data_IF_509212810792
#
_entry.id   IF_509212810792
#
_cell.length_a   1.000
_cell.length_b   1.000
_cell.length_c   1.000
_cell.angle_alpha   90.00
_cell.angle_beta   90.00
_cell.angle_gamma   90.00
#
_symmetry.space_group_name_H-M   'P 1'
#
loop_
_entity.id
_entity.type
_entity.pdbx_description
1 polymer ?
#
# COMPACT_ATOMS: atom_id res chain seq x y z
N UNK A 1 -2.48 -52.23 54.78
CA UNK A 1 -1.78 -52.72 53.65
C UNK A 1 -2.76 -53.11 52.26
N UNK A 2 -2.30 -52.63 51.31
CA UNK A 2 -3.23 -52.04 49.98
C UNK A 2 -3.48 -50.64 49.58
N UNK A 3 -2.59 -49.79 49.42
CA UNK A 3 -2.84 -48.72 48.52
C UNK A 3 -4.04 -48.81 47.22
N UNK A 4 -4.54 -47.71 46.94
CA UNK A 4 -4.98 -47.28 45.54
C UNK A 4 -5.03 -45.28 45.63
N UNK A 5 -4.18 -44.77 45.26
CA UNK A 5 -4.23 -44.00 43.75
C UNK A 5 -4.99 -43.15 43.20
N UNK A 6 -4.74 -42.01 43.94
CA UNK A 6 -5.46 -40.95 43.25
C UNK A 6 -5.00 -40.55 41.84
N UNK A 7 -6.39 -40.51 40.68
CA UNK A 7 -5.85 -40.48 39.01
C UNK A 7 -6.39 -38.64 39.05
N UNK A 8 -5.44 -38.11 38.53
CA UNK A 8 -5.53 -36.40 38.22
C UNK A 8 -5.86 -36.53 36.38
N UNK A 9 -6.76 -36.61 36.26
CA UNK A 9 -7.16 -35.95 34.44
C UNK A 9 -6.64 -34.67 34.22
N UNK A 10 -5.72 -35.06 33.69
CA UNK A 10 -5.38 -33.81 32.54
C UNK A 10 -6.09 -34.00 31.20
N UNK A 11 -7.13 -32.49 31.20
CA UNK A 11 -7.94 -32.41 29.72
C UNK A 11 -6.52 -32.26 29.04
N UNK A 12 -6.26 -32.83 28.13
CA UNK A 12 -5.21 -32.51 26.76
C UNK A 12 -6.46 -32.00 25.78
N UNK A 13 -6.40 -30.82 25.68
CA UNK A 13 -7.04 -30.28 24.64
C UNK A 13 -6.32 -30.81 23.19
N UNK A 14 -7.61 -31.35 22.67
CA UNK A 14 -7.54 -32.03 21.48
C UNK A 14 -6.98 -30.82 20.56
N UNK A 15 -5.54 -31.10 19.54
CA UNK A 15 -5.21 -30.70 18.34
C UNK A 15 -6.21 -31.24 17.13
N UNK A 16 -6.40 -30.30 16.83
CA UNK A 16 -6.90 -30.29 15.21
C UNK A 16 -6.09 -30.69 14.50
N UNK A 17 -5.90 -31.81 14.23
CA UNK A 17 -5.35 -32.23 12.70
C UNK A 17 -6.70 -32.27 11.99
N UNK A 18 -5.74 -31.18 10.64
CA UNK A 18 -5.81 -31.58 9.15
C UNK A 18 -4.54 -30.55 8.34
N UNK A 19 -3.11 -30.44 9.02
CA UNK A 19 -2.24 -30.25 8.07
C UNK A 19 -2.23 -31.42 6.75
N UNK A 20 -2.81 -30.59 5.73
CA UNK A 20 -2.41 -30.84 4.45
C UNK A 20 -1.26 -29.44 4.33
N UNK A 21 -0.36 -30.62 3.53
CA UNK A 21 1.03 -30.02 3.09
C UNK A 21 0.73 -28.31 2.86
N UNK A 22 1.08 -27.74 3.57
CA UNK A 22 0.86 -25.85 3.52
C UNK A 22 1.98 -25.57 2.22
N UNK A 23 1.30 -24.69 1.32
CA UNK A 23 1.86 -23.91 0.21
C UNK A 23 3.37 -23.31 0.19
N UNK A 24 3.02 -22.75 1.32
CA UNK A 24 4.50 -22.05 2.04
C UNK A 24 4.93 -21.92 3.52
N UNK A 25 5.53 -21.98 3.91
CA UNK A 25 6.32 -22.19 5.38
C UNK A 25 5.85 -20.65 5.65
N UNK A 26 5.07 -19.52 6.75
CA UNK A 26 5.49 -18.69 6.98
C UNK A 26 6.95 -18.07 6.87
N UNK A 27 7.27 -16.74 6.02
CA UNK A 27 8.94 -16.56 5.74
C UNK A 27 9.16 -15.82 6.58
N UNK A 28 8.51 -15.39 7.28
CA UNK A 28 8.72 -14.02 8.18
C UNK A 28 8.70 -14.73 10.24
N UNK A 29 9.38 -15.12 10.42
CA UNK A 29 9.91 -15.76 11.83
C UNK A 29 9.61 -14.88 12.49
N UNK A 30 9.18 -14.94 13.62
CA UNK A 30 8.81 -14.48 15.26
C UNK A 30 9.25 -14.52 15.77
N UNK A 31 10.07 -13.27 16.14
CA UNK A 31 10.90 -12.77 17.69
C UNK A 31 10.38 -13.32 19.09
N UNK A 32 8.92 -13.38 19.12
CA UNK A 32 8.30 -13.34 20.22
C UNK A 32 8.49 -12.27 21.20
N UNK A 33 8.78 -11.47 20.54
CA UNK A 33 9.11 -10.05 21.57
C UNK A 33 7.64 -8.93 21.39
N UNK A 34 7.51 -8.46 22.44
CA UNK A 34 6.25 -7.15 22.92
C UNK A 34 4.69 -8.24 22.48
N UNK A 35 3.24 -7.54 22.57
CA UNK A 35 2.34 -8.20 22.46
C UNK A 35 2.17 -8.38 21.02
N UNK A 36 3.12 -7.32 20.42
CA UNK A 36 3.09 -7.66 18.84
C UNK A 36 4.57 -7.50 18.47
N UNK A 37 4.89 -8.31 17.65
CA UNK A 37 6.01 -8.05 16.92
C UNK A 37 6.11 -7.91 15.52
N UNK A 38 6.37 -6.15 15.72
CA UNK A 38 6.50 -5.30 14.64
C UNK A 38 7.49 -6.10 13.15
N UNK A 39 8.30 -6.92 13.57
CA UNK A 39 9.47 -7.18 12.57
C UNK A 39 8.57 -8.36 11.45
N UNK A 40 7.98 -9.00 12.60
CA UNK A 40 7.45 -10.18 11.69
C UNK A 40 6.42 -9.33 10.70
N UNK A 41 5.50 -8.74 11.42
CA UNK A 41 4.33 -7.67 10.36
C UNK A 41 5.07 -7.18 9.52
N UNK A 42 6.11 -6.53 9.47
CA UNK A 42 6.88 -5.54 8.29
C UNK A 42 7.35 -6.96 7.09
N UNK A 43 7.77 -7.95 7.99
CA UNK A 43 8.28 -8.70 6.47
C UNK A 43 7.13 -9.73 6.16
N UNK A 44 6.14 -9.86 6.42
CA UNK A 44 4.69 -10.13 6.26
C UNK A 44 4.08 -9.18 5.30
N UNK A 45 4.31 -7.96 5.52
CA UNK A 45 3.67 -6.91 4.12
C UNK A 45 4.57 -6.92 3.37
N UNK A 46 5.61 -7.37 3.08
CA UNK A 46 6.70 -7.30 2.19
C UNK A 46 6.54 -8.20 1.15
N UNK A 47 5.96 -9.46 1.87
CA UNK A 47 5.57 -10.91 1.09
C UNK A 47 4.17 -10.54 0.92
N UNK A 48 3.30 -9.44 1.17
CA UNK A 48 2.05 -9.63 0.73
C UNK A 48 2.62 -8.77 -0.70
N UNK A 49 3.22 -7.52 -1.24
CA UNK A 49 4.10 -7.36 -1.87
C UNK A 49 4.10 -8.09 -3.11
N UNK A 50 4.99 -9.32 -3.09
CA UNK A 50 5.54 -10.23 -3.65
C UNK A 50 4.11 -11.08 -4.20
N UNK A 51 2.86 -11.24 -3.53
CA UNK A 51 1.78 -11.78 -3.61
C UNK A 51 1.34 -10.79 -4.76
N UNK A 52 1.55 -9.73 -4.92
CA UNK A 52 0.76 -8.72 -5.66
C UNK A 52 1.28 -8.60 -7.14
N UNK A 53 2.57 -8.97 -7.62
CA UNK A 53 3.61 -9.13 -8.55
C UNK A 53 2.63 -9.08 -9.61
N UNK A 54 2.61 -8.43 -10.68
CA UNK A 54 2.81 -9.09 -12.19
C UNK A 54 3.98 -9.20 -13.04
N UNK A 55 3.40 -10.18 -14.19
CA UNK A 55 5.17 -10.33 -14.86
C UNK A 55 5.63 -11.31 -14.59
N UNK A 56 6.67 -11.31 -15.38
CA UNK A 56 7.82 -12.20 -15.25
C UNK A 56 8.49 -12.23 -13.40
N UNK A 57 8.32 -13.00 -13.14
CA UNK A 57 8.10 -13.20 -11.47
C UNK A 57 9.75 -13.67 -11.03
N UNK A 58 10.74 -13.32 -10.32
CA UNK A 58 11.81 -12.94 -10.16
C UNK A 58 12.57 -14.69 -9.51
N UNK A 59 13.54 -15.63 -9.68
CA UNK A 59 13.27 -16.88 -9.05
C UNK A 59 13.73 -17.38 -7.61
N UNK A 60 14.02 -15.95 -7.12
CA UNK A 60 13.98 -16.36 -5.56
C UNK A 60 12.59 -15.78 -4.75
N UNK A 61 11.44 -15.33 -5.55
CA UNK A 61 10.91 -15.26 -4.90
C UNK A 61 9.96 -16.15 -3.79
N UNK A 62 9.47 -15.31 -2.61
CA UNK A 62 9.44 -16.42 -1.68
C UNK A 62 7.57 -16.84 -1.84
N UNK A 63 7.21 -15.88 -2.31
CA UNK A 63 5.56 -16.33 -2.53
C UNK A 63 4.89 -17.64 -3.66
N UNK A 64 5.87 -19.14 -3.59
CA UNK A 64 5.72 -19.27 -4.60
C UNK A 64 4.66 -20.30 -5.18
N UNK A 65 3.38 -20.14 -4.75
CA UNK A 65 1.87 -19.84 -5.06
C UNK A 65 2.00 -19.16 -6.53
N UNK A 66 2.46 -18.35 -6.62
CA UNK A 66 2.25 -17.76 -8.16
C UNK A 66 2.92 -17.47 -8.89
N UNK A 67 2.56 -17.72 -10.23
CA UNK A 67 3.59 -17.53 -11.21
C UNK A 67 3.48 -16.81 -12.24
N UNK A 68 4.46 -16.80 -13.22
CA UNK A 68 4.53 -16.34 -14.18
C UNK A 68 2.84 -15.62 -14.88
N UNK A 69 2.49 -14.05 -15.10
CA UNK A 69 1.04 -13.42 -15.56
C UNK A 69 1.14 -12.57 -16.21
N UNK A 70 -0.15 -11.85 -16.99
CA UNK A 70 0.17 -10.78 -17.72
C UNK A 70 1.22 -10.70 -18.90
N UNK A 71 1.72 -11.98 -19.41
CA UNK A 71 2.58 -11.93 -20.02
C UNK A 71 2.79 -11.06 -21.82
N UNK A 72 1.73 -10.93 -21.80
CA UNK A 72 0.87 -10.18 -22.90
C UNK A 72 0.66 -8.68 -22.79
N UNK A 73 0.68 -7.57 -21.75
CA UNK A 73 0.42 -6.56 -21.38
C UNK A 73 1.33 -5.40 -22.37
N UNK A 74 0.54 -4.26 -22.94
CA UNK A 74 0.91 -3.71 -23.71
C UNK A 74 1.37 -4.23 -25.26
N UNK A 75 0.57 -5.40 -25.48
CA UNK A 75 1.21 -6.17 -27.15
C UNK A 75 0.04 -4.69 -27.86
N UNK A 76 -1.18 -4.70 -27.35
CA UNK A 76 -1.87 -3.94 -28.45
C UNK A 76 -1.72 -2.81 -28.82
N UNK A 77 -0.68 -1.85 -28.13
CA UNK A 77 -0.07 -0.61 -28.27
C UNK A 77 1.48 -0.93 -28.68
N UNK A 78 1.95 -2.12 -28.40
CA UNK A 78 3.68 -1.98 -29.25
C UNK A 78 4.69 -1.56 -28.71
N UNK A 79 3.99 -2.03 -27.23
CA UNK A 79 4.78 -1.05 -25.54
C UNK A 79 5.27 -2.82 -24.96
N UNK A 80 5.96 -3.21 -24.17
CA UNK A 80 6.69 -3.53 -22.97
C UNK A 80 5.99 -3.11 -21.64
N UNK A 81 4.60 -3.48 -21.65
CA UNK A 81 4.25 -3.32 -19.83
C UNK A 81 4.24 -3.95 -19.10
N UNK A 82 4.76 -5.36 -18.86
CA UNK A 82 4.58 -6.27 -18.34
C UNK A 82 5.50 -5.72 -17.53
N UNK A 83 5.24 -6.87 -15.84
CA UNK A 83 5.83 -6.22 -14.44
C UNK A 83 4.27 -5.50 -13.46
N UNK A 84 4.50 -4.73 -12.53
CA UNK A 84 4.23 -3.44 -12.09
C UNK A 84 3.21 -4.64 -10.54
N UNK A 85 2.28 -4.33 -10.32
CA UNK A 85 1.46 -4.70 -9.37
C UNK A 85 0.27 -4.93 -9.85
N UNK A 86 -0.60 -5.91 -9.25
CA UNK A 86 -2.24 -6.35 -9.32
C UNK A 86 -2.93 -5.03 -8.09
N UNK A 87 -3.47 -4.24 -8.32
CA UNK A 87 -3.93 -3.63 -7.47
C UNK A 87 -4.70 -4.38 -5.93
N UNK A 88 -5.26 -4.97 -6.03
CA UNK A 88 -6.30 -5.01 -4.89
C UNK A 88 -6.46 -6.71 -5.12
N UNK A 89 -7.72 -7.54 -4.71
CA UNK A 89 -7.89 -8.77 -5.32
C UNK A 89 -8.04 -9.12 -6.81
N UNK A 90 -7.76 -8.24 -7.40
CA UNK A 90 -8.19 -8.12 -9.02
C UNK A 90 -6.99 -8.61 -9.52
N UNK A 91 -7.10 -8.12 -11.24
CA UNK A 91 -5.89 -8.18 -11.98
C UNK A 91 -5.48 -6.97 -12.57
N UNK A 92 -5.83 -5.74 -12.59
CA UNK A 92 -6.08 -4.59 -12.89
C UNK A 92 -4.96 -3.75 -12.50
N UNK A 93 -4.03 -3.27 -13.33
CA UNK A 93 -3.10 -2.45 -13.08
C UNK A 93 -3.65 -1.02 -12.93
N UNK A 94 -3.85 -0.60 -11.54
CA UNK A 94 -4.79 0.93 -11.77
C UNK A 94 -3.32 1.44 -11.41
N UNK A 95 -2.43 2.77 -12.27
CA UNK A 95 -1.49 3.28 -12.25
C UNK A 95 -1.50 3.95 -11.14
N UNK A 96 -2.41 4.76 -10.72
CA UNK A 96 -2.41 6.22 -9.88
C UNK A 96 -2.30 5.57 -8.57
N UNK A 97 -3.36 4.36 -8.05
CA UNK A 97 -2.45 3.78 -6.60
C UNK A 97 -1.59 2.93 -5.93
N UNK A 98 -0.87 2.56 -7.53
CA UNK A 98 0.26 1.69 -7.64
C UNK A 98 1.26 2.78 -7.35
N UNK A 99 0.87 3.92 -7.98
CA UNK A 99 2.19 5.02 -7.76
C UNK A 99 2.24 5.53 -6.33
N UNK A 100 0.86 5.82 -5.77
CA UNK A 100 1.04 6.22 -3.89
C UNK A 100 1.23 5.45 -3.55
N UNK A 101 1.11 3.79 -3.72
CA UNK A 101 1.91 2.74 -2.76
C UNK A 101 3.61 2.92 -2.83
N UNK A 102 3.84 3.23 -4.24
CA UNK A 102 5.51 3.18 -4.35
C UNK A 102 6.42 4.38 -3.71
N UNK A 103 5.24 5.84 -4.32
CA UNK A 103 5.57 7.14 -3.08
C UNK A 103 5.74 6.22 -1.40
N UNK A 104 4.89 5.96 -0.79
CA UNK A 104 5.02 5.14 1.06
C UNK A 104 5.52 4.54 0.89
N UNK A 105 6.15 3.17 0.51
CA UNK A 105 7.32 2.46 0.59
C UNK A 105 8.73 3.14 0.03
N UNK A 106 8.87 4.40 -0.39
CA UNK A 106 10.36 5.18 -0.65
C UNK A 106 10.03 6.03 0.65
N UNK A 107 8.83 6.54 0.95
CA UNK A 107 8.91 7.31 2.40
C UNK A 107 9.51 6.29 3.60
N UNK A 108 8.49 5.20 3.71
CA UNK A 108 9.28 4.23 4.68
C UNK A 108 10.80 3.87 4.90
N UNK A 109 11.03 3.67 3.12
CA UNK A 109 12.37 3.44 3.34
C UNK A 109 13.49 4.46 3.80
N UNK A 110 13.12 5.64 3.16
CA UNK A 110 13.68 7.26 3.89
C UNK A 110 14.06 7.56 5.03
N UNK A 111 12.79 7.95 5.85
CA UNK A 111 12.36 7.99 6.88
C UNK A 111 12.71 6.80 8.05
N UNK A 112 12.80 5.69 7.34
CA UNK A 112 12.61 4.41 8.96
C UNK A 112 13.16 3.93 8.29
N UNK A 113 15.00 4.05 7.74
CA UNK A 113 15.61 3.41 7.31
C UNK A 113 16.34 2.24 8.43
N UNK A 114 16.39 2.67 9.44
CA UNK A 114 16.74 1.68 10.59
C UNK A 114 15.79 1.16 11.53
N UNK A 115 14.35 1.70 10.95
CA UNK A 115 13.29 0.44 10.88
C UNK A 115 13.42 -0.52 10.51
N UNK A 116 13.86 -0.70 8.83
CA UNK A 116 13.48 -1.76 8.06
C UNK A 116 15.28 -2.81 7.96
N UNK A 117 16.15 -2.00 8.66
CA UNK A 117 17.43 -2.27 8.86
C UNK A 117 17.31 -3.44 10.02
N UNK A 118 16.86 -2.90 11.13
CA UNK A 118 16.56 -3.82 12.47
C UNK A 118 15.67 -5.29 12.00
N UNK A 119 14.65 -5.05 11.08
CA UNK A 119 14.11 -6.11 10.87
C UNK A 119 14.69 -6.92 9.73
N UNK A 120 15.96 -6.80 9.08
CA UNK A 120 16.12 -7.15 7.93
C UNK A 120 15.24 -6.96 6.98
N UNK A 121 14.65 -6.25 7.13
CA UNK A 121 13.57 -6.02 5.51
C UNK A 121 14.09 -5.02 4.57
N UNK A 122 15.02 -4.55 5.14
CA UNK A 122 15.82 -3.37 3.91
C UNK A 122 15.55 -3.95 2.73
N UNK A 123 16.23 -5.08 2.24
CA UNK A 123 16.09 -5.31 0.81
C UNK A 123 15.09 -5.61 0.27
N UNK A 124 14.36 -6.81 1.09
CA UNK A 124 13.34 -6.97 0.52
C UNK A 124 12.37 -5.81 0.26
N UNK A 125 12.34 -4.24 1.03
CA UNK A 125 11.56 -3.41 0.86
C UNK A 125 12.21 -2.26 -0.31
N UNK A 126 13.27 -2.42 -0.49
CA UNK A 126 13.90 -1.87 -1.96
C UNK A 126 13.44 -2.70 -3.08
N UNK A 127 13.12 -4.13 -3.12
CA UNK A 127 13.01 -4.68 -3.89
C UNK A 127 11.17 -4.72 -4.45
N UNK A 128 10.25 -4.29 -3.36
CA UNK A 128 9.16 -3.91 -3.22
C UNK A 128 9.06 -2.77 -4.18
N UNK A 129 9.98 -1.33 -3.92
CA UNK A 129 10.01 -0.40 -4.53
C UNK A 129 9.85 -0.18 -5.83
N UNK A 130 11.23 -1.05 -5.93
CA UNK A 130 11.94 -1.14 -7.17
C UNK A 130 10.84 -1.56 -8.27
N UNK A 131 10.04 -2.64 -7.78
CA UNK A 131 9.05 -3.20 -8.99
C UNK A 131 8.10 -2.38 -9.18
N UNK A 132 7.61 -1.75 -8.64
CA UNK A 132 6.53 -0.12 -9.33
C UNK A 132 7.36 0.30 -9.88
N UNK A 133 8.38 0.79 -9.85
CA UNK A 133 9.52 2.05 -10.27
C UNK A 133 9.80 1.38 -11.76
N UNK A 134 10.28 0.14 -11.78
CA UNK A 134 10.72 -0.58 -13.52
C UNK A 134 9.32 -0.38 -14.04
N UNK A 135 8.64 -0.74 -13.51
CA UNK A 135 7.04 -0.59 -14.55
C UNK A 135 7.04 0.75 -14.61
N UNK A 136 6.84 1.63 -13.75
CA UNK A 136 6.62 3.38 -14.22
C UNK A 136 7.48 3.92 -15.33
N UNK A 137 9.14 3.16 -15.26
CA UNK A 137 10.02 3.44 -16.27
C UNK A 137 9.50 3.00 -17.89
N UNK A 138 9.06 1.58 -17.75
CA UNK A 138 8.12 0.74 -19.23
C UNK A 138 7.01 1.54 -19.36
N UNK A 139 6.20 2.14 -18.61
CA UNK A 139 5.12 2.81 -18.78
C UNK A 139 5.31 4.47 -19.19
N UNK A 140 6.32 4.76 -18.83
CA UNK A 140 6.78 6.64 -19.16
C UNK A 140 7.44 6.34 -20.77
N UNK A 141 6.16 6.15 -21.63
CA UNK A 141 6.97 5.94 -23.37
C UNK A 141 7.25 7.11 -24.03
N UNK A 142 7.35 8.51 -23.69
CA UNK A 142 7.90 9.39 -23.88
C UNK A 142 7.72 10.63 -22.98
N UNK A 143 8.13 12.24 -23.27
CA UNK A 143 8.25 12.71 -22.59
C UNK A 143 7.14 13.08 -21.59
N UNK A 144 5.94 13.69 -22.96
CA UNK A 144 4.28 14.05 -21.57
C UNK A 144 3.67 12.70 -22.38
N UNK A 145 4.17 11.59 -21.83
CA UNK A 145 3.32 10.14 -22.58
C UNK A 145 3.71 8.85 -21.39
N UNK A 146 2.78 8.78 -20.53
CA UNK A 146 2.64 7.56 -19.44
C UNK A 146 1.36 6.58 -19.79
N UNK A 147 1.43 5.61 -19.51
CA UNK A 147 0.24 4.34 -19.56
C UNK A 147 0.25 4.15 -18.02
N UNK A 148 -1.42 4.58 -17.69
CA UNK A 148 -2.15 4.95 -16.29
C UNK A 148 -2.76 3.52 -16.04
N UNK A 149 -2.94 2.65 -16.99
CA UNK A 149 -4.38 1.48 -16.70
C UNK A 149 -3.40 0.38 -17.69
N UNK A 150 -3.36 -1.07 -17.19
CA UNK A 150 -3.69 -1.95 -18.22
C UNK A 150 -4.66 -3.30 -17.59
N UNK A 151 -5.91 -3.54 -18.25
CA UNK A 151 -7.00 -3.89 -18.19
C UNK A 151 -7.97 -3.44 -17.39
N UNK A 152 -8.70 -3.32 -18.18
CA UNK A 152 -10.22 -3.65 -18.32
C UNK A 152 -11.39 -3.86 -16.74
N UNK A 153 -11.25 -2.89 -16.28
CA UNK A 153 -11.61 -3.00 -14.80
C UNK A 153 -13.58 -4.20 -14.54
N UNK A 154 -14.01 -3.51 -15.76
CA UNK A 154 -15.23 -4.32 -15.96
C UNK A 154 -15.33 -5.83 -16.26
N UNK A 155 -14.14 -6.08 -17.15
CA UNK A 155 -13.65 -7.54 -18.11
C UNK A 155 -12.91 -8.55 -16.89
N UNK A 156 -12.05 -7.58 -16.41
CA UNK A 156 -11.27 -8.28 -15.23
C UNK A 156 -12.05 -8.92 -14.12
N UNK A 157 -13.16 -7.82 -13.60
CA UNK A 157 -14.25 -7.91 -12.54
C UNK A 157 -14.97 -8.76 -13.05
N UNK A 158 -15.13 -9.31 -13.96
CA UNK A 158 -15.99 -10.63 -14.46
C UNK A 158 -15.68 -11.86 -14.70
N UNK A 159 -13.98 -12.30 -14.39
CA UNK A 159 -13.24 -13.18 -14.01
C UNK A 159 -12.50 -13.68 -12.58
N UNK A 160 -13.01 -14.48 -12.47
CA UNK A 160 -12.15 -14.86 -10.80
C UNK A 160 -11.62 -16.67 -11.12
N UNK A 161 -10.39 -16.49 -10.90
CA UNK A 161 -9.11 -17.43 -11.06
C UNK A 161 -7.60 -16.80 -10.76
N UNK A 162 -6.91 -17.80 -10.81
CA UNK A 162 -5.74 -17.08 -11.13
C UNK A 162 -5.48 -15.96 -11.79
N UNK A 163 -4.39 -15.44 -12.00
CA UNK A 163 -3.74 -14.05 -12.85
C UNK A 163 -3.26 -14.70 -13.88
N UNK A 164 -2.55 -16.18 -13.94
CA UNK A 164 -1.84 -17.28 -15.18
C UNK A 164 -2.82 -17.58 -15.98
N UNK A 165 -4.18 -17.85 -15.79
CA UNK A 165 -4.98 -18.24 -16.25
C UNK A 165 -6.35 -17.41 -17.41
N UNK A 166 -5.50 -15.58 -16.80
CA UNK A 166 -6.27 -14.78 -18.08
C UNK A 166 -6.03 -14.95 -19.36
N UNK A 167 -7.83 -14.74 -20.00
CA UNK A 167 -7.47 -14.87 -21.16
C UNK A 167 -8.25 -13.64 -22.05
N UNK A 168 -9.24 -12.84 -21.25
CA UNK A 168 -9.25 -11.89 -21.76
C UNK A 168 -8.59 -11.09 -22.05
N UNK A 169 -9.23 -9.73 -23.09
CA UNK A 169 -8.12 -8.54 -23.34
C UNK A 169 -7.68 -7.83 -22.32
N UNK A 170 -6.71 -7.54 -22.21
CA UNK A 170 -6.14 -6.64 -21.36
C UNK A 170 -5.27 -5.27 -21.76
N UNK A 171 -6.71 -4.51 -22.46
CA UNK A 171 -6.17 -2.97 -22.80
C UNK A 171 -5.07 -2.13 -21.78
N UNK A 172 -4.75 -1.27 -22.62
CA UNK A 172 -3.19 -0.18 -22.04
C UNK A 172 -3.99 1.29 -22.44
N UNK A 173 -4.19 1.76 -21.51
CA UNK A 173 -4.64 3.42 -21.36
C UNK A 173 -3.54 4.14 -20.93
N UNK A 174 -3.34 5.58 -21.60
CA UNK A 174 -2.22 6.23 -21.24
C UNK A 174 -2.79 8.01 -21.09
N UNK A 175 -2.58 8.36 -20.50
CA UNK A 175 -1.81 10.05 -20.39
C UNK A 175 -0.76 11.08 -21.36
N UNK A 176 -1.58 11.50 -21.84
CA UNK A 176 -0.48 12.16 -23.14
C UNK A 176 -0.80 13.72 -22.89
N UNK A 177 -0.13 14.59 -24.28
CA UNK A 177 -0.29 16.14 -24.65
C UNK A 177 -1.76 16.32 -24.72
N UNK A 178 -2.40 15.49 -25.30
CA UNK A 178 -3.55 16.02 -25.79
C UNK A 178 -5.02 15.22 -24.75
N UNK A 179 -4.58 13.99 -23.84
CA UNK A 179 -5.44 13.91 -22.45
C UNK A 179 -4.26 13.88 -21.62
N UNK A 180 -4.16 14.65 -20.83
CA UNK A 180 -3.35 14.96 -19.44
C UNK A 180 -3.86 14.22 -18.44
N UNK A 181 -2.96 13.93 -17.42
CA UNK A 181 -3.42 13.54 -16.15
C UNK A 181 -2.73 13.69 -15.23
N UNK A 182 -2.64 15.07 -14.70
CA UNK A 182 -1.35 15.49 -13.51
C UNK A 182 -1.59 15.14 -11.86
N UNK A 183 -2.49 14.61 -11.48
CA UNK A 183 -2.68 13.55 -10.49
C UNK A 183 -1.68 12.11 -10.67
N UNK A 184 -1.59 11.80 -11.70
CA UNK A 184 -1.56 10.40 -12.51
C UNK A 184 -0.53 10.94 -12.58
N UNK A 185 0.60 11.53 -12.96
CA UNK A 185 1.31 11.88 -13.42
C UNK A 185 2.46 12.51 -12.40
N UNK A 186 2.25 13.26 -11.56
CA UNK A 186 2.27 13.74 -10.67
C UNK A 186 2.85 13.14 -9.45
N UNK A 187 2.09 11.95 -9.33
CA UNK A 187 2.30 10.72 -8.39
C UNK A 187 3.42 9.62 -8.60
N UNK A 188 2.76 9.66 -9.97
CA UNK A 188 4.37 8.48 -10.89
C UNK A 188 5.96 9.54 -10.38
N UNK A 189 5.86 10.49 -10.45
CA UNK A 189 7.16 11.35 -10.46
C UNK A 189 7.31 11.70 -8.87
N UNK A 190 6.64 11.78 -7.80
CA UNK A 190 7.01 11.46 -6.41
C UNK A 190 7.49 10.62 -6.31
N UNK A 191 6.80 8.84 -6.74
CA UNK A 191 7.40 7.58 -6.37
C UNK A 191 8.59 7.39 -7.25
N UNK A 192 8.95 8.05 -7.70
CA UNK A 192 10.30 8.31 -8.95
C UNK A 192 11.45 8.94 -8.51
N UNK A 193 11.16 9.92 -7.57
CA UNK A 193 12.32 11.17 -7.00
C UNK A 193 12.51 10.27 -5.87
N UNK A 194 11.34 9.79 -4.70
CA UNK A 194 11.17 9.07 -3.70
C UNK A 194 12.47 7.98 -3.83
N UNK A 195 12.23 6.87 -4.69
CA UNK A 195 12.68 6.01 -5.55
C UNK A 195 14.51 6.74 -5.63
N UNK A 196 14.39 7.01 -6.44
CA UNK A 196 16.20 7.64 -6.84
C UNK A 196 16.61 8.31 -5.38
N UNK A 197 16.10 8.78 -4.23
CA UNK A 197 16.88 8.84 -2.86
C UNK A 197 16.77 7.54 -2.40
N UNK A 198 16.33 6.87 -2.41
CA UNK A 198 16.41 5.49 -1.48
C UNK A 198 17.51 4.79 -2.19
N UNK A 199 17.52 4.35 -4.15
CA UNK A 199 18.60 3.61 -4.60
C UNK A 199 19.70 4.80 -4.55
N UNK A 200 20.10 5.85 -4.54
CA UNK A 200 21.06 7.03 -4.81
C UNK A 200 22.58 5.83 -4.21
N UNK A 201 22.61 5.56 -3.33
CA UNK A 201 23.67 5.13 -2.76
C UNK A 201 24.31 3.26 -3.24
N UNK A 202 22.87 2.70 -3.64
CA UNK A 202 23.01 1.29 -3.64
C UNK A 202 23.18 1.16 -5.19
N UNK A 203 22.13 1.85 -6.43
CA UNK A 203 22.42 1.69 -7.48
C UNK A 203 22.25 3.41 -7.86
N UNK A 204 23.46 4.10 -8.20
CA UNK A 204 23.46 5.12 -8.64
C UNK A 204 22.82 5.69 -9.94
N UNK A 205 23.28 4.61 -11.07
CA UNK A 205 22.71 4.06 -12.29
C UNK A 205 20.87 4.43 -12.27
N UNK A 206 20.77 3.85 -11.43
CA UNK A 206 19.05 3.29 -11.39
C UNK A 206 18.40 4.69 -10.84
N UNK A 207 19.01 5.33 -9.80
CA UNK A 207 18.37 6.74 -9.55
C UNK A 207 18.85 7.34 -10.03
N UNK A 208 19.90 7.88 -11.06
CA UNK A 208 19.74 8.79 -11.64
C UNK A 208 18.47 8.60 -13.47
N UNK A 209 18.48 7.20 -13.64
CA UNK A 209 17.16 7.05 -14.39
C UNK A 209 15.97 7.68 -13.84
N UNK A 210 15.07 6.91 -12.67
CA UNK A 210 14.48 7.30 -11.83
C UNK A 210 14.40 8.81 -11.87
N UNK A 211 15.33 9.92 -11.58
CA UNK A 211 15.24 11.49 -11.05
C UNK A 211 15.11 11.71 -12.17
N UNK A 212 15.25 11.28 -13.41
CA UNK A 212 15.43 12.01 -14.80
C UNK A 212 14.05 11.69 -15.21
N UNK A 213 13.49 10.43 -15.06
CA UNK A 213 11.86 10.70 -15.61
C UNK A 213 10.97 11.20 -14.49
N UNK A 214 10.80 11.03 -13.44
CA UNK A 214 10.42 12.16 -12.27
C UNK A 214 10.17 13.65 -12.61
N UNK A 215 11.42 14.41 -13.22
CA UNK A 215 11.34 15.36 -13.47
C UNK A 215 10.66 16.05 -15.05
N UNK A 216 10.41 14.92 -16.39
CA UNK A 216 9.51 15.12 -16.97
C UNK A 216 8.01 14.58 -16.35
N UNK A 217 8.06 14.17 -15.63
CA UNK A 217 6.41 13.55 -15.45
C UNK A 217 5.75 14.69 -15.07
N UNK A 218 6.63 15.58 -13.77
CA UNK A 218 6.30 16.41 -13.14
C UNK A 218 6.17 17.44 -13.83
N UNK A 219 7.04 18.08 -15.08
CA UNK A 219 6.42 19.00 -15.82
C UNK A 219 5.21 18.72 -16.77
N UNK A 220 5.38 16.84 -17.00
CA UNK A 220 3.93 16.97 -17.60
C UNK A 220 2.54 17.80 -17.09
N UNK A 221 2.87 17.19 -15.76
CA UNK A 221 1.91 17.49 -14.82
C UNK A 221 1.54 18.73 -14.56
N UNK A 222 2.69 19.47 -14.24
CA UNK A 222 2.26 20.83 -14.24
C UNK A 222 2.30 21.99 -15.16
N UNK A 223 2.28 21.51 -16.72
CA UNK A 223 2.34 22.31 -18.14
C UNK A 223 0.99 21.64 -18.15
N UNK A 224 0.12 20.70 -18.28
CA UNK A 224 -0.85 19.84 -18.76
C UNK A 224 -1.45 19.45 -17.50
N UNK A 225 -2.52 20.34 -17.49
CA UNK A 225 -3.57 19.87 -16.17
C UNK A 225 -4.96 19.71 -16.83
N UNK A 226 -5.20 18.52 -16.07
CA UNK A 226 -6.42 17.74 -16.44
C UNK A 226 -6.26 16.37 -15.02
N UNK A 227 -7.81 16.07 -14.87
CA UNK A 227 -7.81 14.84 -13.75
C UNK A 227 -8.04 13.55 -14.89
N UNK A 228 -6.23 12.78 -14.29
CA UNK A 228 -5.92 11.34 -15.22
C UNK A 228 -7.46 10.93 -15.59
N UNK A 229 -9.18 10.49 -14.74
CA UNK A 229 -9.91 9.79 -15.04
C UNK A 229 -10.82 9.97 -15.89
N UNK A 230 -10.36 11.91 -16.44
CA UNK A 230 -10.81 12.28 -17.91
C UNK A 230 -10.35 11.68 -19.02
N UNK A 231 -9.48 11.42 -19.09
CA UNK A 231 -8.23 11.23 -19.97
C UNK A 231 -8.43 9.35 -19.65
N UNK A 232 -8.40 8.40 -18.75
CA UNK A 232 -8.58 7.17 -18.89
C UNK A 232 -10.00 7.22 -17.86
N UNK A 233 -11.35 7.20 -18.91
CA UNK A 233 -12.54 7.00 -18.30
C UNK A 233 -12.95 5.60 -17.67
N UNK A 234 -12.30 4.53 -18.14
CA UNK A 234 -12.28 3.30 -17.52
C UNK A 234 -11.68 3.46 -15.57
N UNK A 235 -11.07 4.20 -15.32
CA UNK A 235 -10.41 4.44 -14.38
C UNK A 235 -11.79 5.01 -13.18
N UNK A 236 -12.58 5.44 -13.98
CA UNK A 236 -13.43 6.20 -13.40
C UNK A 236 -14.67 5.62 -12.21
N UNK A 237 -14.50 4.58 -12.57
CA UNK A 237 -15.54 3.77 -11.65
C UNK A 237 -14.97 2.95 -10.55
N UNK A 238 -13.77 2.86 -10.17
CA UNK A 238 -12.68 2.55 -9.51
C UNK A 238 -11.81 3.22 -8.50
N UNK A 239 -10.74 4.25 -9.80
CA UNK A 239 -9.96 5.26 -8.62
C UNK A 239 -10.31 6.27 -9.41
N UNK A 240 -11.57 6.96 -9.32
CA UNK A 240 -11.76 8.60 -9.34
C UNK A 240 -10.49 9.71 -8.79
N UNK A 241 -10.62 10.45 -9.30
CA UNK A 241 -9.68 11.26 -8.46
C UNK A 241 -10.52 12.63 -7.68
N UNK A 242 -11.20 12.58 -7.08
CA UNK A 242 -12.22 13.33 -6.25
C UNK A 242 -11.19 14.55 -5.73
N UNK A 243 -10.41 14.46 -4.92
CA UNK A 243 -9.35 15.35 -4.52
C UNK A 243 -9.03 16.96 -5.45
N UNK A 244 -8.65 16.60 -6.68
CA UNK A 244 -8.33 16.80 -7.48
C UNK A 244 -7.03 16.45 -8.17
N UNK A 245 -5.67 17.46 -8.67
CA UNK A 245 -4.65 17.29 -8.77
C UNK A 245 -3.64 18.31 -8.69
N UNK A 246 -4.32 19.47 -7.26
CA UNK A 246 -3.47 20.39 -6.57
C UNK A 246 -2.33 19.99 -6.24
N UNK A 247 -2.99 18.74 -4.99
CA UNK A 247 -2.22 17.96 -4.25
C UNK A 247 -1.12 17.41 -4.56
N UNK A 248 -1.15 16.46 -5.78
CA UNK A 248 -0.01 16.03 -6.40
C UNK A 248 1.06 16.95 -6.61
N UNK A 249 0.49 17.94 -7.83
CA UNK A 249 1.59 18.80 -7.96
C UNK A 249 2.37 19.51 -6.81
N UNK A 250 1.34 19.50 -5.60
CA UNK A 250 2.64 20.17 -4.55
C UNK A 250 3.66 19.13 -3.91
N UNK A 251 3.17 17.84 -4.18
CA UNK A 251 3.41 16.32 -3.62
C UNK A 251 4.63 16.12 -4.16
N UNK A 252 4.72 16.04 -5.30
CA UNK A 252 5.85 15.94 -6.45
C UNK A 252 7.00 16.71 -6.35
N UNK A 253 6.53 18.19 -6.45
CA UNK A 253 7.36 19.30 -6.77
C UNK A 253 8.18 18.81 -4.91
N UNK A 254 7.46 18.56 -3.85
CA UNK A 254 8.00 18.74 -2.24
C UNK A 254 9.40 16.92 -2.48
N UNK A 255 9.04 16.28 -3.50
CA UNK A 255 9.79 14.66 -3.57
C UNK A 255 11.19 15.32 -4.38
N UNK A 256 10.68 15.80 -5.64
CA UNK A 256 11.90 16.41 -5.95
C UNK A 256 12.98 17.75 -5.66
N UNK A 257 12.07 18.30 -5.09
CA UNK A 257 13.09 19.50 -3.92
C UNK A 257 14.03 18.57 -2.98
N UNK A 258 12.98 17.29 -2.55
CA UNK A 258 14.11 16.37 -1.45
C UNK A 258 15.00 15.42 -2.27
N UNK A 259 14.71 15.55 -3.23
CA UNK A 259 15.73 14.32 -4.29
C UNK A 259 16.87 15.24 -5.22
N UNK A 260 16.48 16.82 -5.20
CA UNK A 260 17.93 17.34 -6.29
C UNK A 260 18.51 18.24 -5.14
N UNK A 261 17.51 18.68 -4.17
CA UNK A 261 18.67 20.35 -3.34
C UNK A 261 17.70 21.70 -4.03
N UNK A 262 17.07 21.54 -5.62
CA UNK A 262 16.53 22.36 -6.37
C UNK A 262 15.29 23.67 -5.92
N UNK A 263 15.81 24.91 -5.32
CA UNK A 263 14.72 25.98 -5.14
C UNK A 263 13.83 26.15 -6.15
N UNK A 264 14.02 25.82 -7.44
CA UNK A 264 12.32 25.51 -8.13
C UNK A 264 11.75 24.93 -7.48
N UNK A 265 11.60 24.06 -7.41
CA UNK A 265 10.78 22.99 -7.00
C UNK A 265 9.93 23.26 -5.64
N UNK A 266 11.50 23.44 -4.57
CA UNK A 266 10.57 24.55 -3.45
C UNK A 266 9.48 25.85 -3.68
N UNK A 267 9.93 26.60 -4.74
CA UNK A 267 8.85 27.39 -4.77
C UNK A 267 7.97 27.36 -5.78
N UNK A 268 7.58 26.48 -6.79
CA UNK A 268 6.61 25.55 -7.40
C UNK A 268 5.59 24.96 -6.20
N UNK A 269 5.96 24.06 -5.41
CA UNK A 269 5.66 23.67 -3.89
C UNK A 269 5.05 24.28 -3.19
N UNK A 270 5.48 25.99 -3.13
CA UNK A 270 4.51 26.91 -1.97
C UNK A 270 3.95 27.40 -2.60
N UNK A 271 4.02 27.95 -4.36
CA UNK A 271 2.85 28.41 -5.03
C UNK A 271 1.57 27.40 -5.34
N UNK A 272 1.84 26.19 -4.98
CA UNK A 272 0.85 24.98 -5.24
C UNK A 272 0.28 25.06 -3.78
N UNK A 273 0.77 25.29 -2.48
CA UNK A 273 0.49 25.10 -0.99
C UNK A 273 -0.95 26.46 -1.40
N UNK A 274 -0.53 27.33 -1.72
CA UNK A 274 -1.42 28.71 -1.98
C UNK A 274 -2.19 28.40 -2.63
N UNK A 275 -2.25 27.87 -4.03
CA UNK A 275 -3.20 27.85 -5.14
C UNK A 275 -4.03 27.15 -4.84
N UNK A 276 -3.82 25.74 -4.28
CA UNK A 276 -5.07 25.09 -4.59
C UNK A 276 -5.29 24.79 -2.95
N UNK A 277 -4.61 25.63 -1.90
CA UNK A 277 -5.37 25.52 -0.73
C UNK A 277 -4.93 24.64 0.33
N UNK A 278 -3.78 23.93 0.18
CA UNK A 278 -3.04 22.77 0.52
C UNK A 278 -3.20 23.07 2.30
N UNK A 279 -2.81 24.21 3.07
CA UNK A 279 -3.30 24.41 4.20
C UNK A 279 -4.76 24.11 4.94
N UNK A 280 -5.48 24.07 4.51
CA UNK A 280 -6.70 23.81 4.65
C UNK A 280 -6.89 21.96 5.24
N UNK A 281 -7.23 21.73 6.46
CA UNK A 281 -6.64 20.16 6.60
C UNK A 281 -8.11 19.14 5.92
N UNK A 282 -7.73 18.28 5.13
CA UNK A 282 -8.26 17.67 5.08
C UNK A 282 -8.37 16.71 5.94
N UNK A 283 -9.53 15.77 5.59
CA UNK A 283 -10.18 14.39 6.68
C UNK A 283 -9.67 13.20 6.54
N UNK A 284 -8.92 12.97 5.90
CA UNK A 284 -7.82 11.91 5.32
C UNK A 284 -6.59 11.75 4.80
N UNK A 285 -5.68 10.86 4.43
CA UNK A 285 -4.79 11.02 4.19
C UNK A 285 -4.60 9.52 3.10
N UNK A 286 -4.54 9.69 1.86
CA UNK A 286 -4.77 8.16 0.89
C UNK A 286 -3.97 8.39 -0.38
N UNK A 287 -4.44 7.52 -1.26
CA UNK A 287 -4.18 7.14 -2.64
C UNK A 287 -4.79 8.55 -3.29
N UNK A 288 -5.74 9.31 -2.95
CA UNK A 288 -6.43 10.63 -3.75
C UNK A 288 -6.27 11.56 -3.04
N UNK A 289 -6.07 11.74 -1.81
CA UNK A 289 -5.65 13.30 -1.01
C UNK A 289 -3.95 13.21 -0.38
N UNK A 290 -3.35 13.83 -0.92
CA UNK A 290 -1.85 13.79 -0.44
C UNK A 290 -1.70 15.01 0.56
N UNK A 291 -2.68 15.98 1.02
CA UNK A 291 -2.75 17.05 1.96
C UNK A 291 -2.01 17.04 3.28
N UNK A 292 -1.97 15.86 4.06
CA UNK A 292 -2.00 15.71 4.78
C UNK A 292 -0.06 15.50 4.87
N UNK A 293 0.06 14.36 3.52
CA UNK A 293 1.30 14.08 3.31
C UNK A 293 2.34 15.48 3.23
N UNK A 294 1.64 16.08 2.41
CA UNK A 294 2.37 17.52 2.29
C UNK A 294 2.91 18.41 2.87
N UNK A 295 1.48 18.72 3.98
CA UNK A 295 2.04 19.10 5.74
C UNK A 295 3.37 18.56 6.37
N UNK A 296 2.76 17.48 6.39
CA UNK A 296 4.48 16.50 7.60
C UNK A 296 5.50 16.64 6.21
N UNK A 297 5.89 16.83 4.82
CA UNK A 297 7.12 16.97 4.35
C UNK A 297 7.56 18.46 4.51
N UNK A 298 6.71 19.51 4.04
CA UNK A 298 6.99 20.57 4.23
C UNK A 298 7.00 20.73 5.18
N UNK A 299 6.69 20.44 6.74
CA UNK A 299 7.45 20.46 8.21
C UNK A 299 8.70 19.84 7.93
N UNK A 300 8.80 18.78 7.40
CA UNK A 300 10.33 18.28 7.37
C UNK A 300 11.19 19.08 6.83
N UNK A 301 11.23 19.66 5.46
CA UNK A 301 12.03 20.20 4.88
C UNK A 301 12.07 22.04 5.03
N UNK A 302 11.23 22.44 5.45
CA UNK A 302 11.03 23.76 6.25
C UNK A 302 11.04 23.57 7.54
N UNK A 303 11.79 23.05 8.49
CA UNK A 303 11.83 22.85 9.88
C UNK A 303 11.66 24.10 10.98
N UNK A 304 10.90 24.62 11.18
CA UNK A 304 10.88 25.51 12.59
C UNK A 304 9.74 26.88 12.07
N UNK A 305 9.70 26.33 10.39
CA UNK A 305 8.34 27.53 10.18
C UNK A 305 7.26 26.71 10.75
N UNK A 306 6.04 28.14 11.22
CA UNK A 306 4.73 27.64 11.91
C UNK A 306 3.47 27.20 10.25
N UNK A 307 4.14 27.75 9.38
CA UNK A 307 3.39 27.80 8.00
C UNK A 307 2.77 26.48 7.47
N UNK A 308 3.36 25.25 8.16
CA UNK A 308 3.30 23.89 7.78
C UNK A 308 3.34 22.95 8.99
N UNK A 309 3.88 23.02 9.87
CA UNK A 309 3.63 22.98 11.09
C UNK A 309 2.53 22.84 11.59
N UNK A 310 1.66 24.22 11.78
CA UNK A 310 0.45 24.86 12.61
C UNK A 310 -0.78 23.92 11.65
N UNK A 311 -1.01 23.50 9.67
CA UNK A 311 -1.87 22.90 9.39
C UNK A 311 -1.92 20.80 9.80
N UNK A 312 -0.35 21.00 10.26
CA UNK A 312 -0.06 19.62 10.25
C UNK A 312 -0.53 19.46 11.70
N UNK A 313 -0.52 20.26 12.95
CA UNK A 313 -0.75 19.69 14.22
C UNK A 313 -2.09 19.88 13.93
N UNK A 314 -3.30 20.83 13.45
CA UNK A 314 -4.56 21.02 13.61
C UNK A 314 -4.99 19.70 12.69
N UNK A 315 -4.48 19.08 11.66
CA UNK A 315 -5.31 18.05 10.98
C UNK A 315 -5.14 16.95 11.69
N UNK A 316 -4.29 16.46 12.68
CA UNK A 316 -3.87 15.56 13.54
C UNK A 316 -4.66 15.56 14.68
N UNK A 317 -5.02 16.95 15.36
CA UNK A 317 -5.97 17.73 16.37
C UNK A 317 -7.29 17.08 15.67
N UNK A 318 -7.76 17.28 14.36
CA UNK A 318 -9.32 16.73 13.91
C UNK A 318 -9.07 15.71 13.48
N UNK A 319 -8.04 14.69 13.40
CA UNK A 319 -8.19 13.19 13.12
C UNK A 319 -8.59 12.52 14.44
N UNK A 320 -8.12 13.22 15.24
CA UNK A 320 -7.67 12.38 16.75
C UNK A 320 -9.27 12.49 17.23
N UNK A 321 -10.36 13.75 16.96
CA UNK A 321 -11.57 13.76 17.05
C UNK A 321 -12.64 13.32 16.41
N UNK A 322 -12.17 12.78 15.57
CA UNK A 322 -13.41 12.06 14.52
C UNK A 322 -13.84 10.62 15.24
N UNK A 323 -14.92 10.05 14.88
CA UNK A 323 -15.69 9.12 15.56
C UNK A 323 -14.53 7.72 15.58
N UNK A 324 -14.64 6.86 16.28
CA UNK A 324 -14.06 5.67 16.83
C UNK A 324 -14.52 4.57 16.65
N UNK A 325 -14.21 3.34 16.56
CA UNK A 325 -14.50 2.09 16.77
C UNK A 325 -14.70 1.89 18.09
N UNK A 326 -15.72 1.09 18.67
CA UNK A 326 -15.73 0.42 20.30
C UNK A 326 -14.70 0.10 20.72
N UNK A 327 -13.15 -0.29 19.92
CA UNK A 327 -11.96 -0.15 20.15
C UNK A 327 -10.93 0.38 20.55
N UNK A 328 -11.70 1.87 19.98
CA UNK A 328 -10.59 2.90 19.64
C UNK A 328 -9.94 3.03 18.54
N UNK A 329 -10.06 2.64 17.34
CA UNK A 329 -9.77 2.40 16.16
C UNK A 329 -10.60 4.08 15.60
N UNK A 330 -9.40 4.60 15.14
CA UNK A 330 -10.86 6.03 13.76
C UNK A 330 -11.20 5.31 13.20
N UNK A 331 -12.46 6.05 12.65
CA UNK A 331 -13.33 5.42 11.66
C UNK A 331 -13.46 6.41 10.47
N UNK A 332 -12.59 6.25 9.69
CA UNK A 332 -12.45 7.55 8.82
C UNK A 332 -13.74 7.65 7.61
N UNK A 333 -13.61 6.77 6.86
CA UNK A 333 -14.64 5.91 5.99
C UNK A 333 -14.95 4.34 6.37
N UNK A 334 -16.27 3.72 5.21
CA UNK A 334 -16.23 2.28 5.44
C UNK A 334 -15.33 1.84 4.38
N UNK A 335 -14.85 2.11 3.17
CA UNK A 335 -14.20 1.23 2.46
C UNK A 335 -12.94 1.54 2.89
N UNK A 336 -12.16 0.43 3.11
CA UNK A 336 -11.00 0.31 3.58
C UNK A 336 -10.63 1.39 5.44
N UNK A 337 -11.14 0.96 5.85
CA UNK A 337 -11.47 1.90 7.39
C UNK A 337 -9.90 1.41 8.08
N UNK A 338 -9.16 0.28 8.03
CA UNK A 338 -8.33 0.05 8.57
C UNK A 338 -6.93 0.78 8.11
N UNK A 339 -6.89 0.87 6.37
CA UNK A 339 -5.89 1.51 5.62
C UNK A 339 -6.00 3.04 6.22
N UNK A 340 -7.22 3.51 6.07
CA UNK A 340 -7.62 5.01 6.69
C UNK A 340 -6.77 5.21 7.78
N UNK A 341 -7.03 4.51 8.91
CA UNK A 341 -6.64 4.12 10.43
C UNK A 341 -4.95 4.43 10.13
N UNK A 342 -4.40 3.29 9.21
CA UNK A 342 -3.07 3.39 9.24
C UNK A 342 -2.20 4.15 8.92
N UNK A 343 -2.60 5.06 7.55
CA UNK A 343 -2.47 6.11 6.80
C UNK A 343 -2.17 7.50 7.57
N UNK A 344 -3.53 7.72 8.34
CA UNK A 344 -3.39 8.80 9.55
C UNK A 344 -2.73 8.55 11.07
N UNK A 345 -2.50 7.46 11.09
CA UNK A 345 -1.06 6.75 11.98
C UNK A 345 0.18 7.16 11.57
N UNK A 346 0.16 6.77 10.71
CA UNK A 346 1.83 7.09 9.53
C UNK A 346 1.95 8.53 9.86
N UNK A 347 1.03 9.56 9.41
CA UNK A 347 1.17 11.13 9.78
C UNK A 347 1.37 11.22 10.88
N UNK A 348 0.55 10.66 11.65
CA UNK A 348 0.92 11.01 13.35
C UNK A 348 2.42 10.40 13.77
N UNK A 349 2.85 9.46 13.18
CA UNK A 349 4.42 9.02 13.85
C UNK A 349 5.44 9.99 13.01
N UNK A 350 5.26 10.50 11.43
CA UNK A 350 5.94 11.23 11.47
C UNK A 350 6.04 13.09 11.84
N UNK A 351 4.60 13.06 12.10
CA UNK A 351 4.60 14.53 13.27
C UNK A 351 5.22 14.23 13.72
N UNK A 352 5.30 13.28 15.42
CA UNK A 352 6.24 12.60 16.15
C UNK A 352 7.78 12.77 15.72
N UNK A 353 8.06 12.28 15.00
CA UNK A 353 9.56 11.95 14.34
C UNK A 353 9.99 13.83 14.29
N UNK A 354 9.28 14.36 13.85
CA UNK A 354 8.89 16.06 13.46
C UNK A 354 9.06 16.98 14.69
N UNK A 355 8.84 16.38 15.97
CA UNK A 355 8.57 17.44 17.33
C UNK A 355 7.35 18.08 17.44
N UNK A 356 5.80 17.87 16.45
CA UNK A 356 4.83 18.15 16.68
C UNK A 356 3.81 17.61 17.21
N UNK A 357 3.92 17.89 18.43
CA UNK A 357 2.93 17.00 19.73
C UNK A 357 3.50 15.58 19.97
N UNK A 358 4.84 15.60 20.09
CA UNK A 358 5.19 14.26 19.82
C UNK A 358 4.69 13.10 20.60
N UNK A 359 4.57 13.23 22.11
CA UNK A 359 4.49 12.38 22.88
C UNK A 359 3.22 11.73 22.76
N UNK A 360 1.67 13.04 22.37
CA UNK A 360 0.52 12.16 21.70
C UNK A 360 0.54 11.87 20.77
N UNK A 361 0.99 12.32 19.73
CA UNK A 361 0.78 11.85 18.26
C UNK A 361 1.44 10.01 18.08
N UNK A 362 2.85 10.25 18.65
CA UNK A 362 3.37 8.43 19.07
C UNK A 362 2.54 8.01 20.02
N UNK A 363 1.91 8.11 20.73
CA UNK A 363 1.04 6.85 21.53
C UNK A 363 -0.47 6.76 21.15
N UNK A 364 -1.02 8.33 20.10
CA UNK A 364 -1.88 7.62 19.50
C UNK A 364 -2.01 6.93 18.34
N UNK A 365 -0.95 6.85 17.56
CA UNK A 365 -0.62 6.21 16.64
C UNK A 365 -0.14 5.03 16.58
N UNK A 366 0.51 4.57 17.60
CA UNK A 366 0.61 3.33 18.54
C UNK A 366 -0.40 2.72 18.61
N UNK A 367 -1.65 3.04 19.18
CA UNK A 367 -3.10 2.46 19.55
C UNK A 367 -3.40 2.16 18.31
N UNK A 368 -3.67 2.91 16.90
CA UNK A 368 -4.15 2.78 15.64
C UNK A 368 -3.46 1.58 15.34
N UNK A 369 -1.90 1.54 15.12
CA UNK A 369 -1.31 0.55 14.42
C UNK A 369 -2.17 -1.15 15.67
N UNK A 370 -2.00 -0.63 16.89
CA UNK A 370 -1.99 -2.06 17.82
C UNK A 370 -3.61 -2.64 17.42
N UNK A 371 -4.01 -1.41 17.24
CA UNK A 371 -5.76 -2.12 17.15
C UNK A 371 -6.17 -2.47 15.97
N UNK A 372 -5.23 -2.16 14.84
CA UNK A 372 -5.55 -3.48 13.21
C UNK A 372 -4.52 -4.39 13.78
N UNK A 373 -3.59 -4.69 14.62
CA UNK A 373 -2.70 -5.58 14.98
C UNK A 373 -2.95 -7.23 16.15
N UNK A 374 -3.94 -6.13 16.59
CA UNK A 374 -4.85 -7.00 17.46
C UNK A 374 -5.60 -6.48 18.89
N UNK A 375 -5.33 -5.49 19.21
CA UNK A 375 -5.78 -4.99 20.54
C UNK A 375 -6.94 -5.10 21.39
N UNK A 376 -8.04 -5.26 19.89
CA UNK A 376 -9.46 -5.43 20.41
C UNK A 376 -9.65 -6.37 19.88
N UNK A 377 -9.13 -7.85 20.27
CA UNK A 377 -9.30 -8.99 20.51
C UNK A 377 -9.34 -9.49 19.42
N UNK A 378 -9.14 -8.94 18.12
CA UNK A 378 -8.20 -9.70 16.53
C UNK A 378 -7.72 -9.04 15.74
N UNK A 379 -7.09 -9.73 14.97
CA UNK A 379 -5.87 -9.11 13.72
C UNK A 379 -7.16 -8.89 12.81
N UNK A 380 -6.31 -7.83 11.92
CA UNK A 380 -7.26 -7.69 10.62
C UNK A 380 -5.75 -7.64 9.72
N UNK A 381 -4.90 -8.12 9.99
CA UNK A 381 -3.46 -8.41 9.06
C UNK A 381 -3.83 -10.09 9.05
N UNK A 382 -3.80 -10.72 7.61
CA UNK A 382 -3.88 -12.18 7.50
C UNK A 382 -2.69 -12.70 8.14
N UNK A 383 -3.55 -14.30 8.47
CA UNK A 383 -2.01 -14.84 9.23
C UNK A 383 -1.17 -14.31 10.38
N UNK A 384 -1.38 -13.06 10.83
CA UNK A 384 -0.83 -12.49 11.70
C UNK A 384 -1.54 -12.41 13.06
N UNK A 385 -1.07 -12.70 14.29
CA UNK A 385 -1.58 -12.82 15.25
C UNK A 385 -2.80 -13.31 15.71
N UNK A 386 -3.99 -13.04 16.92
CA UNK A 386 -5.47 -14.80 16.85
C UNK A 386 -6.36 -13.55 16.53
N UNK A 387 -6.96 -15.06 15.71
CA UNK A 387 -8.52 -14.53 14.89
C UNK A 387 -8.15 -13.55 13.69
N UNK A 388 -7.31 -13.93 12.97
CA UNK A 388 -6.88 -13.04 11.66
C UNK A 388 -8.12 -13.06 10.72
N UNK A 389 -8.20 -12.59 9.50
CA UNK A 389 -9.02 -12.73 8.60
C UNK A 389 -8.39 -14.07 7.69
N UNK A 390 -9.21 -14.93 7.38
CA UNK A 390 -8.75 -16.54 6.51
C UNK A 390 -9.75 -16.42 5.16
N UNK A 391 -10.46 -15.16 4.97
CA UNK A 391 -11.20 -15.02 3.50
C UNK A 391 -10.63 -13.86 2.75
N UNK A 392 -9.54 -13.25 3.24
CA UNK A 392 -9.76 -12.32 1.76
C UNK A 392 -10.14 -12.10 0.85
N UNK A 393 -11.03 -10.65 0.19
CA UNK A 393 -11.69 -10.85 -1.37
C UNK A 393 -10.61 -10.89 -2.42
N UNK A 394 -9.72 -12.15 -2.49
CA UNK A 394 -8.53 -12.10 -3.39
C UNK A 394 -8.64 -13.08 -4.15
N UNK A 395 -8.35 -13.25 -5.69
CA UNK A 395 -8.54 -13.98 -6.70
C UNK A 395 -7.97 -14.93 -6.36
N UNK A 396 -6.53 -14.93 -6.71
CA UNK A 396 -5.18 -16.01 -6.89
C UNK A 396 -5.17 -16.41 -5.48
N UNK A 397 -5.30 -15.98 -4.57
CA UNK A 397 -5.00 -16.85 -2.74
C UNK A 397 -6.50 -17.64 -2.99
N UNK A 398 -7.62 -17.18 -3.45
CA UNK A 398 -8.47 -18.32 -3.55
C UNK A 398 -8.70 -19.58 -3.95
N UNK A 399 -7.36 -20.07 -4.74
CA UNK A 399 -7.18 -20.69 -5.93
C UNK A 399 -6.77 -22.01 -5.07
N UNK A 400 -6.59 -23.20 -5.93
CA UNK A 400 -6.15 -24.14 -5.17
C UNK A 400 -4.73 -24.41 -6.09
N UNK A 401 -3.41 -25.23 -5.52
CA UNK A 401 -2.48 -25.60 -6.30
C UNK A 401 -2.51 -25.73 -7.85
N UNK A 402 -1.41 -25.62 -8.56
CA UNK A 402 -1.22 -26.41 -9.81
C UNK A 402 -1.11 -27.55 -10.11
N UNK A 403 -1.69 -28.55 -9.77
CA UNK A 403 -2.35 -28.30 -11.58
C UNK A 403 -4.30 -28.59 -11.13
N UNK A 404 -4.59 -28.12 -10.51
CA UNK A 404 -5.98 -28.01 -9.40
C UNK A 404 -6.42 -27.22 -10.83
N UNK A 405 -7.95 -26.67 -11.19
CA UNK A 405 -8.55 -26.11 -12.11
C UNK A 405 -9.42 -25.18 -10.87
N UNK A 406 -8.76 -23.98 -11.32
CA UNK A 406 -9.49 -22.81 -10.29
C UNK A 406 -10.89 -22.42 -11.27
N UNK A 407 -12.03 -23.10 -10.65
CA UNK A 407 -13.28 -22.42 -11.29
C UNK A 407 -13.75 -21.86 -10.31
N UNK A 408 -13.86 -20.61 -11.15
CA UNK A 408 -14.54 -19.01 -11.05
C UNK A 408 -15.78 -19.60 -9.79
N UNK A 409 -16.95 -20.63 -10.29
CA UNK A 409 -17.95 -20.16 -9.13
C UNK A 409 -17.61 -21.19 -8.24
N UNK A 410 -16.38 -21.85 -7.93
CA UNK A 410 -15.75 -22.39 -6.89
C UNK A 410 -14.83 -21.38 -6.10
N UNK A 411 -14.12 -21.20 -6.33
CA UNK A 411 -12.69 -20.46 -5.46
C UNK A 411 -13.75 -18.99 -5.10
N UNK A 412 -14.61 -18.37 -5.26
CA UNK A 412 -14.80 -17.40 -5.18
C UNK A 412 -15.67 -17.46 -3.81
N UNK A 413 -17.14 -18.37 -4.16
CA UNK A 413 -17.98 -19.48 -3.13
C UNK A 413 -17.64 -20.31 -2.23
N UNK A 414 -16.28 -20.77 -2.20
CA UNK A 414 -16.27 -21.95 -1.52
C UNK A 414 -16.03 -22.12 0.31
N UNK A 415 -16.76 -22.36 0.64
CA UNK A 415 -16.57 -22.65 2.31
C UNK A 415 -15.09 -22.90 2.61
N UNK A 416 -14.98 -22.28 3.81
CA UNK A 416 -13.48 -22.16 4.42
C UNK A 416 -12.59 -20.65 3.98
N UNK A 417 -11.67 -21.44 4.33
CA UNK A 417 -10.24 -20.35 4.22
C UNK A 417 -9.98 -20.03 2.60
N UNK A 418 -9.15 -18.98 2.34
CA UNK A 418 -8.43 -19.10 1.12
C UNK A 418 -7.83 -19.96 1.09
N UNK A 419 -7.10 -20.87 -0.25
CA UNK A 419 -6.20 -22.12 0.12
C UNK A 419 -4.91 -21.79 -0.02
N UNK A 420 -4.66 -20.44 -0.20
CA UNK A 420 -3.47 -19.87 -0.04
C UNK A 420 -3.28 -18.99 0.92
N UNK A 421 -1.87 -18.69 1.31
CA UNK A 421 -1.75 -18.29 2.46
C UNK A 421 -1.67 -16.71 1.79
N UNK A 422 -2.17 -15.46 2.12
CA UNK A 422 -1.94 -14.29 1.85
C UNK A 422 -1.58 -13.25 2.85
N UNK A 423 -0.38 -13.74 3.49
CA UNK A 423 0.24 -13.73 4.19
C UNK A 423 0.61 -11.99 4.57
N UNK A 424 0.24 -10.88 5.87
CA UNK A 424 0.41 -9.43 5.70
C UNK A 424 -0.69 -8.54 4.93
N UNK A 425 -1.24 -9.07 4.63
CA UNK A 425 -2.54 -8.40 3.29
C UNK A 425 -2.97 -7.55 4.72
N UNK A 426 -3.07 -6.73 4.55
CA UNK A 426 -4.37 -5.48 5.65
C UNK A 426 -6.10 -5.96 4.70
N UNK A 427 -6.40 -6.16 5.40
CA UNK A 427 -7.90 -6.15 5.14
C UNK A 427 -8.85 -4.77 5.25
N UNK A 428 -9.80 -4.91 4.65
CA UNK A 428 -10.44 -3.27 4.76
C UNK A 428 -11.04 -3.05 6.22
N UNK A 429 -11.41 -4.28 6.68
CA UNK A 429 -11.77 -4.14 8.60
C UNK A 429 -13.13 -4.11 9.13
N UNK A 430 -13.20 -3.38 10.08
CA UNK A 430 -14.50 -3.53 11.12
C UNK A 430 -15.55 -2.25 10.41
N UNK A 431 -17.03 -2.22 10.22
CA UNK A 431 -17.83 -0.93 10.36
C UNK A 431 -17.26 -0.20 11.56
N UNK A 432 -18.11 1.27 11.64
CA UNK A 432 -17.96 1.99 12.91
C UNK A 432 -18.64 1.34 14.04
N UNK A 433 -19.28 0.17 14.42
CA UNK A 433 -20.16 -0.65 15.47
C UNK A 433 -18.82 -1.53 15.81
N UNK A 434 -17.45 -1.16 15.17
CA UNK A 434 -16.56 -2.53 15.31
C UNK A 434 -16.81 -3.70 14.71
N UNK A 435 -17.93 -4.10 14.14
CA UNK A 435 -18.50 -4.98 13.54
C UNK A 435 -17.38 -5.97 12.46
N UNK A 436 -16.93 -6.92 12.70
CA UNK A 436 -16.53 -7.91 10.79
C UNK A 436 -17.14 -9.06 11.29
N UNK A 437 -16.81 -9.70 9.51
CA UNK A 437 -17.72 -10.88 9.51
C UNK A 437 -16.47 -11.45 8.89
N UNK A 438 -15.48 -12.64 8.76
CA UNK A 438 -14.62 -13.20 8.03
C UNK A 438 -15.23 -13.77 6.73
N UNK A 439 -15.55 -13.10 5.51
CA UNK A 439 -16.20 -13.38 4.33
C UNK A 439 -15.64 -12.77 3.05
N UNK A 440 -15.32 -13.80 1.86
CA UNK A 440 -14.76 -13.62 0.91
C UNK A 440 -15.63 -12.33 0.15
N UNK A 441 -17.06 -12.59 0.14
CA UNK A 441 -17.80 -11.65 -0.50
C UNK A 441 -17.89 -10.49 -0.11
N UNK A 442 -17.87 -9.69 1.14
CA UNK A 442 -17.75 -9.17 1.92
C UNK A 442 -16.53 -8.32 1.36
N UNK A 443 -16.62 -7.62 -0.07
CA UNK A 443 -15.50 -6.84 -0.49
C UNK A 443 -15.42 -5.44 0.21
N UNK A 444 -16.39 -4.73 1.29
CA UNK A 444 -15.99 -3.70 1.82
C UNK A 444 -14.85 -4.26 2.76
N UNK A 445 -15.52 -5.03 3.71
CA UNK A 445 -14.71 -5.70 4.90
C UNK A 445 -13.21 -6.48 4.72
N UNK A 446 -13.49 -6.92 3.54
CA UNK A 446 -12.24 -8.30 3.24
C UNK A 446 -11.69 -7.93 1.91
N UNK A 447 -11.68 -6.44 1.17
CA UNK A 447 -11.16 -6.04 0.51
C UNK A 447 -9.29 -5.97 1.31
N UNK A 448 -8.06 -6.26 0.01
CA UNK A 448 -6.90 -5.93 0.56
C UNK A 448 -6.53 -5.98 -0.88
N UNK A 449 -5.50 -4.88 -0.83
CA UNK A 449 -5.32 -3.65 -1.66
C UNK A 449 -3.42 -3.22 -1.41
N UNK A 450 -3.00 -3.04 -2.60
CA UNK A 450 -1.68 -2.67 -2.65
C UNK A 450 -1.36 -1.12 -1.49
N UNK A 451 -2.45 -0.09 -2.07
CA UNK A 451 -2.74 0.63 -1.07
C UNK A 451 -2.97 1.14 0.27
N UNK A 452 -3.93 -0.37 0.53
CA UNK A 452 -4.07 -0.56 2.08
C UNK A 452 -2.81 -0.95 2.66
N UNK A 453 -1.80 -1.82 2.59
CA UNK A 453 -0.54 -1.86 2.71
C UNK A 453 0.41 -1.00 3.28
N UNK A 454 0.31 0.27 2.30
CA UNK A 454 1.32 1.07 1.67
C UNK A 454 1.92 2.09 2.86
N UNK A 455 1.17 3.02 3.66
CA UNK A 455 1.31 3.77 4.77
C UNK A 455 1.55 2.70 5.62
N UNK A 456 0.75 1.96 5.66
CA UNK A 456 0.72 0.91 7.25
C UNK A 456 1.99 0.00 7.11
N UNK A 457 2.90 0.04 5.77
CA UNK A 457 4.14 -0.84 5.94
C UNK A 457 5.38 0.20 6.58
N UNK A 458 5.05 1.48 6.13
CA UNK A 458 5.76 3.01 6.66
C UNK A 458 5.58 3.13 8.16
N UNK A 459 4.40 2.66 8.64
CA UNK A 459 3.88 3.00 9.82
C UNK A 459 5.02 1.66 10.79
N UNK A 460 4.43 0.66 10.30
CA UNK A 460 5.15 -0.87 11.14
C UNK A 460 6.66 -0.28 11.08
N UNK A 461 7.19 0.31 9.79
CA UNK A 461 8.89 0.30 10.20
C UNK A 461 9.29 1.61 11.12
N UNK A 462 8.38 2.38 11.52
CA UNK A 462 8.23 3.61 12.00
C UNK A 462 8.07 2.97 13.65
N UNK A 463 7.11 1.89 13.91
CA UNK A 463 7.22 1.00 15.29
C UNK A 463 8.61 0.42 15.41
N UNK A 464 8.64 -0.32 14.71
CA UNK A 464 9.96 -1.15 14.56
C UNK A 464 11.26 -0.12 15.55
N UNK A 465 11.58 1.44 14.45
CA UNK A 465 12.34 2.14 14.90
C UNK A 465 12.34 2.61 16.17
N UNK A 466 11.07 2.33 16.80
CA UNK A 466 10.87 3.38 18.17
C UNK A 466 10.60 2.34 19.00
N UNK A 467 10.85 0.87 19.02
CA UNK A 467 10.89 -0.15 19.90
C UNK A 467 12.26 -1.40 19.99
#
# INVERSE_FOLDING_TARGET
>A
MKSLLAVLILLVAGSWALDGERNINNPCASTGMGPYDYKQVLCMSYVFYEAQRSGDLPGDQRVTWRQDSAMGDGSDVGKDLTGGYYDAGDHVKFGFPMAFTATMLGWGLIDFEQGHSSAGQLEDGRDALKWATDYFLKAHTGYFELYGQVGDGYSDHSFWGRPEDMTMSRPAWKIDTNAPGSDLAGETAAALAAASIVFQNVDSGYAAECLSVARELYQFADERRELYHISIPQAADFYKSWSGYGDELCWSALWLYRATGESSYLDAAKNHWDSFGIMNPPSEFSWDNKNAGVMALFTLLQPGDSTYSGPLQQFLNNIRNMPTTPGGMVFIQQWGSTRHAANVAFIGLMAAKLGVDAGTNQAWAESQINYILGSSGRSFVVHFGSNFPQRPHHRSSSCPDIPEYCDANWAQYQDGANPQFLYGALVGGPDQGGSYVDDRNDYVKNEVACDYNAAFTAAIAAMVESH
#
